data_IF_854675080541
#
_entry.id   IF_854675080541
#
_cell.length_a   1.000
_cell.length_b   1.000
_cell.length_c   1.000
_cell.angle_alpha   90.00
_cell.angle_beta   90.00
_cell.angle_gamma   90.00
#
_symmetry.space_group_name_H-M   'P 1'
#
loop_
_entity.id
_entity.type
_entity.pdbx_description
1 polymer ?
#
# COMPACT_ATOMS: atom_id res chain seq x y z
N UNK A 1 -22.38 11.30 -21.85
CA UNK A 1 -21.68 10.18 -20.99
C UNK A 1 -21.99 9.48 -20.81
N UNK A 2 -21.12 8.17 -21.60
CA UNK A 2 -21.50 6.79 -21.29
C UNK A 2 -21.04 6.68 -20.17
N UNK A 3 -21.85 5.71 -19.48
CA UNK A 3 -21.38 4.94 -18.18
C UNK A 3 -20.08 4.22 -18.32
N UNK A 4 -19.33 4.79 -17.56
CA UNK A 4 -17.53 3.72 -17.39
C UNK A 4 -17.70 2.79 -16.81
N UNK A 5 -18.41 1.81 -17.14
CA UNK A 5 -18.67 0.27 -16.87
C UNK A 5 -17.47 -0.08 -16.12
N UNK A 6 -16.02 -0.26 -16.74
CA UNK A 6 -14.97 -0.87 -16.46
C UNK A 6 -14.92 0.55 -15.12
N UNK A 7 -14.86 1.41 -14.75
CA UNK A 7 -14.46 2.17 -13.47
C UNK A 7 -15.85 1.74 -12.63
N UNK A 8 -17.08 1.41 -12.54
CA UNK A 8 -17.63 1.03 -11.70
C UNK A 8 -17.40 -0.42 -11.23
N UNK A 9 -16.90 -1.30 -12.12
CA UNK A 9 -16.84 -2.54 -12.07
C UNK A 9 -15.38 -2.53 -11.29
N UNK A 10 -14.00 -1.94 -11.61
CA UNK A 10 -13.00 -1.74 -10.55
C UNK A 10 -13.55 -1.09 -9.19
N UNK A 11 -14.23 0.17 -8.99
CA UNK A 11 -14.79 -0.04 -7.73
C UNK A 11 -15.51 -0.42 -6.96
N UNK A 12 -16.55 -1.06 -7.39
CA UNK A 12 -17.53 -1.96 -6.67
C UNK A 12 -16.98 -3.20 -6.58
N UNK A 13 -16.22 -3.97 -7.91
CA UNK A 13 -15.45 -5.12 -7.51
C UNK A 13 -14.64 -4.92 -6.39
N UNK A 14 -13.56 -3.92 -6.59
CA UNK A 14 -12.48 -3.88 -5.47
C UNK A 14 -13.01 -3.54 -4.30
N UNK A 15 -14.27 -2.88 -3.92
CA UNK A 15 -14.93 -3.09 -3.00
C UNK A 15 -15.23 -4.38 -2.35
N UNK A 16 -15.57 -5.39 -3.25
CA UNK A 16 -15.95 -6.77 -2.71
C UNK A 16 -15.33 -7.64 -2.62
N UNK A 17 -13.82 -7.10 -3.05
CA UNK A 17 -12.83 -8.54 -2.68
C UNK A 17 -12.56 -7.76 -1.69
N UNK A 18 -12.11 -6.52 -1.19
CA UNK A 18 -11.34 -6.51 -0.03
C UNK A 18 -12.46 -6.28 1.05
N UNK A 19 -13.42 -6.50 1.20
CA UNK A 19 -14.71 -6.77 2.03
C UNK A 19 -14.97 -8.42 2.71
N UNK A 20 -14.35 -9.12 1.10
CA UNK A 20 -14.53 -10.54 1.50
C UNK A 20 -13.24 -10.92 2.16
N UNK A 21 -11.78 -10.27 1.57
CA UNK A 21 -10.72 -10.11 1.96
C UNK A 21 -10.76 -9.96 3.56
N UNK A 22 -11.32 -8.79 3.68
CA UNK A 22 -11.50 -8.93 5.22
C UNK A 22 -12.03 -9.46 6.19
N UNK A 23 -13.40 -10.03 5.70
CA UNK A 23 -14.42 -10.73 6.38
C UNK A 23 -13.55 -12.54 6.51
N UNK A 24 -13.08 -13.20 5.54
CA UNK A 24 -12.34 -14.07 5.82
C UNK A 24 -11.23 -14.30 6.47
N UNK A 25 -10.38 -13.12 6.44
CA UNK A 25 -9.00 -12.84 6.63
C UNK A 25 -9.85 -12.51 8.46
N UNK A 26 -10.50 -11.81 8.82
CA UNK A 26 -10.75 -12.26 10.57
C UNK A 26 -11.47 -13.13 10.47
N UNK A 27 -12.31 -13.61 10.28
CA UNK A 27 -12.56 -14.69 10.29
C UNK A 27 -11.57 -16.28 10.60
N UNK A 28 -10.27 -15.83 10.06
CA UNK A 28 -9.27 -17.14 10.35
C UNK A 28 -8.59 -16.64 11.20
N UNK A 29 -8.34 -15.29 11.51
CA UNK A 29 -7.84 -14.79 13.06
C UNK A 29 -8.12 -15.02 14.18
N UNK A 30 -9.58 -14.77 14.39
CA UNK A 30 -10.34 -15.20 15.23
C UNK A 30 -10.00 -16.58 15.97
N UNK A 31 -10.12 -17.61 14.57
CA UNK A 31 -10.00 -19.33 15.09
C UNK A 31 -8.11 -19.23 15.41
N UNK A 32 -7.32 -18.75 14.85
CA UNK A 32 -6.04 -18.73 15.73
C UNK A 32 -5.94 -17.69 17.10
N UNK A 33 -6.73 -17.17 17.53
CA UNK A 33 -6.79 -16.33 18.45
C UNK A 33 -6.14 -15.15 18.47
N UNK A 34 -5.45 -14.74 16.99
CA UNK A 34 -5.23 -13.36 16.75
C UNK A 34 -5.84 -12.18 16.92
N UNK A 35 -6.73 -12.21 17.91
CA UNK A 35 -7.97 -11.28 18.08
C UNK A 35 -7.37 -10.54 19.39
N UNK A 36 -6.16 -10.33 19.51
CA UNK A 36 -5.81 -10.08 20.66
C UNK A 36 -5.62 -8.94 21.14
N UNK A 37 -5.60 -7.80 22.47
CA UNK A 37 -5.46 -6.53 22.47
C UNK A 37 -4.43 -5.96 21.96
N UNK A 38 -3.15 -6.50 21.86
CA UNK A 38 -2.04 -6.49 21.09
C UNK A 38 -2.44 -5.70 19.77
N UNK A 39 -3.01 -6.97 19.37
CA UNK A 39 -3.34 -6.90 17.17
C UNK A 39 -4.10 -5.09 17.31
N UNK A 40 -5.64 -5.31 18.32
CA UNK A 40 -6.15 -4.33 18.43
C UNK A 40 -5.24 -3.05 18.35
N UNK A 41 -4.54 -2.76 19.45
CA UNK A 41 -3.32 -1.58 19.23
C UNK A 41 -2.59 -1.07 18.28
N UNK A 42 -2.19 -2.59 17.85
CA UNK A 42 -1.01 -2.44 16.51
C UNK A 42 -1.99 -1.31 15.68
N UNK A 43 -3.24 -2.16 15.42
CA UNK A 43 -4.04 -1.95 14.27
C UNK A 43 -4.73 -0.17 14.55
N UNK A 44 -4.71 -0.17 15.79
CA UNK A 44 -5.53 1.43 16.07
C UNK A 44 -4.33 2.73 15.73
N UNK A 45 -2.99 2.01 15.96
CA UNK A 45 -1.53 2.43 15.78
C UNK A 45 -1.15 2.95 14.31
N UNK A 46 -1.22 1.85 13.32
CA UNK A 46 -1.16 2.05 11.94
C UNK A 46 -2.30 2.83 11.38
N UNK A 47 -3.60 2.86 11.46
CA UNK A 47 -5.00 3.84 11.71
C UNK A 47 -4.50 5.07 11.24
N UNK A 48 -3.78 5.58 12.97
CA UNK A 48 -3.54 6.69 13.16
C UNK A 48 -2.20 7.16 11.90
N UNK A 49 -1.54 6.27 12.25
CA UNK A 49 -0.12 6.90 11.13
C UNK A 49 -0.49 6.94 9.90
N UNK A 50 -1.61 6.14 9.65
CA UNK A 50 -2.08 6.31 7.94
C UNK A 50 -2.93 7.96 7.61
N UNK A 51 -3.19 8.23 8.43
CA UNK A 51 -3.63 9.61 8.71
C UNK A 51 -2.45 10.75 8.60
N UNK A 52 -1.17 10.50 8.79
CA UNK A 52 -0.04 11.25 8.77
C UNK A 52 -0.26 11.43 7.45
N UNK A 53 0.01 10.12 6.51
CA UNK A 53 0.43 10.10 5.04
C UNK A 53 -0.35 10.89 4.09
N UNK A 54 -1.81 10.38 4.30
CA UNK A 54 -2.65 11.06 3.69
C UNK A 54 -2.96 12.00 3.83
N UNK A 55 -2.34 12.99 5.26
CA UNK A 55 -2.56 14.19 5.07
C UNK A 55 -1.21 15.32 4.20
N UNK A 56 -0.01 14.07 4.36
CA UNK A 56 0.82 14.70 3.15
C UNK A 56 0.49 14.35 2.10
N UNK A 57 -0.24 13.53 1.33
CA UNK A 57 -0.87 13.19 0.31
C UNK A 57 -1.68 14.39 -0.34
N UNK A 58 -2.36 14.37 0.35
CA UNK A 58 -3.51 15.61 0.35
C UNK A 58 -2.92 17.15 -0.06
N UNK A 59 -1.74 17.66 0.87
CA UNK A 59 -1.02 18.78 0.77
C UNK A 59 -0.04 18.58 -0.74
N UNK A 60 0.58 17.46 -1.37
CA UNK A 60 1.02 17.34 -2.47
C UNK A 60 0.10 17.82 -3.42
N UNK A 61 -1.10 16.90 -3.56
CA UNK A 61 -2.10 16.99 -4.21
C UNK A 61 -2.35 18.26 -4.43
N UNK A 62 -2.80 18.99 -3.49
CA UNK A 62 -3.09 20.59 -3.66
C UNK A 62 -2.07 21.18 -3.68
N UNK A 63 -1.21 21.08 -3.56
CA UNK A 63 0.19 21.75 -4.45
C UNK A 63 0.45 21.59 -5.91
N UNK A 64 -0.27 20.53 -6.88
CA UNK A 64 0.03 20.09 -7.78
C UNK A 64 -1.43 21.28 -8.59
N UNK A 65 -2.35 20.94 -8.03
CA UNK A 65 -3.01 21.76 -8.58
C UNK A 65 -2.82 23.29 -8.50
N UNK A 66 -2.26 23.62 -7.15
CA UNK A 66 -2.44 24.85 -7.12
C UNK A 66 -0.96 25.66 -8.59
N UNK A 67 -0.45 24.61 -9.04
CA UNK A 67 0.92 24.69 -9.92
C UNK A 67 -0.20 24.48 -11.20
N UNK A 68 -1.11 24.28 -11.32
CA UNK A 68 -2.19 24.75 -12.88
C UNK A 68 -2.26 22.95 -12.88
N UNK A 69 -1.74 22.02 -12.62
CA UNK A 69 -2.28 20.34 -12.84
C UNK A 69 -3.19 20.31 -12.99
N UNK A 70 -4.25 19.76 -14.12
CA UNK A 70 -5.34 19.18 -14.15
C UNK A 70 -5.69 17.67 -13.23
N UNK A 71 -6.65 17.94 -12.36
CA UNK A 71 -6.83 16.60 -11.55
C UNK A 71 -8.29 16.59 -11.46
N UNK A 72 -8.63 15.15 -11.76
CA UNK A 72 -10.03 14.82 -12.07
C UNK A 72 -10.32 14.29 -10.98
N UNK A 73 -11.41 14.90 -10.52
CA UNK A 73 -11.91 13.97 -9.03
C UNK A 73 -11.71 12.42 -8.67
N UNK A 74 -12.09 11.84 -9.83
CA UNK A 74 -12.50 10.32 -9.43
C UNK A 74 -10.91 9.43 -9.40
N UNK A 75 -9.75 10.42 -9.83
CA UNK A 75 -8.17 10.32 -9.88
C UNK A 75 -7.59 10.75 -8.36
N UNK A 76 -8.14 11.68 -8.24
CA UNK A 76 -7.81 12.12 -6.87
C UNK A 76 -8.34 11.58 -5.54
N UNK A 77 -9.49 11.22 -5.82
CA UNK A 77 -10.36 10.00 -4.73
C UNK A 77 -9.82 8.58 -4.31
N UNK A 78 -9.40 8.17 -5.91
CA UNK A 78 -8.70 6.83 -6.31
C UNK A 78 -7.06 6.78 -5.43
N UNK A 79 -6.55 8.30 -5.86
CA UNK A 79 -5.42 8.20 -4.85
C UNK A 79 -5.18 7.92 -3.64
N UNK A 80 -6.17 9.19 -2.81
CA UNK A 80 -6.52 9.36 -1.47
C UNK A 80 -7.01 7.60 -0.73
N UNK A 81 -7.95 7.27 -1.57
CA UNK A 81 -8.29 5.58 -0.96
C UNK A 81 -7.05 4.74 -0.87
N UNK A 82 -6.65 4.44 -2.32
CA UNK A 82 -5.28 4.19 -2.49
C UNK A 82 -4.13 4.32 -0.73
N UNK A 83 -3.62 5.53 -0.88
CA UNK A 83 -2.57 5.44 -0.07
C UNK A 83 -3.08 5.63 1.37
N UNK A 84 -4.24 5.85 2.02
CA UNK A 84 -4.95 5.52 3.50
C UNK A 84 -5.10 3.86 3.69
N UNK A 85 -5.51 3.20 2.13
CA UNK A 85 -5.75 2.00 2.77
C UNK A 85 -4.01 1.37 2.73
N UNK A 86 -3.37 1.54 1.45
CA UNK A 86 -2.44 0.83 1.64
C UNK A 86 -1.16 1.34 2.84
N UNK A 87 -1.20 2.52 3.24
CA UNK A 87 -0.10 3.20 4.35
C UNK A 87 -0.76 2.17 5.75
N UNK A 88 -2.07 1.89 5.81
CA UNK A 88 -2.71 1.34 7.10
C UNK A 88 -2.33 0.10 6.95
N UNK A 89 -2.50 -0.84 6.10
CA UNK A 89 -2.80 -2.14 5.85
C UNK A 89 -1.06 -2.40 5.76
N UNK A 90 -0.15 -1.80 4.97
CA UNK A 90 1.29 -2.06 5.56
C UNK A 90 1.73 -1.87 7.00
N UNK A 91 1.71 -0.68 7.45
CA UNK A 91 2.06 0.22 8.28
C UNK A 91 1.46 -0.96 9.73
N UNK A 92 0.41 -1.77 9.60
CA UNK A 92 -0.28 -2.64 10.31
C UNK A 92 0.39 -4.25 10.28
N UNK A 93 0.99 -4.46 9.28
CA UNK A 93 1.38 -5.59 8.98
C UNK A 93 3.17 -5.47 9.53
N UNK A 94 3.87 -4.58 9.33
CA UNK A 94 4.97 -3.83 9.41
C UNK A 94 5.16 -4.17 10.99
N UNK A 95 4.37 -3.40 11.99
CA UNK A 95 4.36 -3.56 13.19
C UNK A 95 4.15 -4.88 13.91
N UNK A 96 2.72 -5.25 13.27
CA UNK A 96 2.55 -6.76 13.86
C UNK A 96 3.77 -7.69 13.29
N UNK A 97 4.65 -8.04 12.47
CA UNK A 97 5.88 -8.60 11.97
C UNK A 97 6.84 -8.16 13.10
N UNK A 98 7.10 -6.57 13.52
CA UNK A 98 8.44 -6.81 14.31
C UNK A 98 8.26 -6.62 15.65
N UNK A 99 6.80 -6.87 16.38
CA UNK A 99 5.82 -7.56 17.79
C UNK A 99 6.29 -8.82 17.77
N UNK A 100 5.98 -9.79 16.72
CA UNK A 100 6.16 -11.47 16.62
C UNK A 100 7.59 -11.83 16.75
N UNK A 101 8.12 -11.20 15.95
CA UNK A 101 9.64 -11.10 16.31
C UNK A 101 10.77 -10.40 16.62
N UNK A 102 10.24 -9.57 17.76
CA UNK A 102 10.44 -9.31 18.83
C UNK A 102 12.29 -8.76 18.66
N UNK A 103 11.99 -8.10 17.31
CA UNK A 103 13.55 -7.69 16.29
C UNK A 103 13.79 -6.26 15.77
N UNK A 104 14.85 -5.85 15.90
CA UNK A 104 15.08 -4.61 15.13
C UNK A 104 15.04 -4.67 13.79
N UNK A 105 14.46 -3.75 12.89
CA UNK A 105 14.60 -3.51 11.68
C UNK A 105 15.79 -3.69 11.14
N UNK A 106 15.77 -4.60 10.33
CA UNK A 106 16.86 -4.95 9.58
C UNK A 106 17.12 -4.04 8.27
N UNK A 107 18.16 -3.62 8.06
CA UNK A 107 18.52 -2.79 7.01
C UNK A 107 17.89 -3.24 5.78
N UNK A 108 18.36 -4.36 5.35
CA UNK A 108 17.86 -5.07 4.20
C UNK A 108 16.31 -5.36 3.86
N UNK A 109 15.56 -5.15 4.97
CA UNK A 109 14.11 -4.92 5.17
C UNK A 109 13.63 -3.52 4.66
N UNK A 110 14.42 -2.80 5.53
CA UNK A 110 14.34 -1.09 4.86
C UNK A 110 14.79 -1.15 3.53
N UNK A 111 15.64 -1.41 2.78
CA UNK A 111 16.37 -1.59 1.76
C UNK A 111 15.33 -2.14 1.01
N UNK A 112 15.17 -3.18 0.99
CA UNK A 112 13.58 -4.23 -0.08
C UNK A 112 12.23 -3.37 -0.22
N UNK A 113 12.12 -2.68 0.99
CA UNK A 113 11.09 -1.88 0.68
C UNK A 113 11.16 -0.67 -0.16
N UNK A 114 12.41 0.31 0.50
CA UNK A 114 12.89 0.85 -0.26
C UNK A 114 12.65 1.18 -1.88
N UNK A 115 13.42 0.01 -2.35
CA UNK A 115 13.44 -0.65 -4.10
C UNK A 115 11.87 -0.90 -4.45
N UNK A 116 11.23 -1.57 -3.59
CA UNK A 116 10.11 -1.61 -3.91
C UNK A 116 9.32 -0.71 -4.23
N UNK A 117 9.19 0.62 -3.43
CA UNK A 117 8.58 1.70 -3.15
C UNK A 117 9.32 2.91 -4.52
N UNK A 118 10.53 2.99 -4.90
CA UNK A 118 11.34 3.73 -5.78
C UNK A 118 11.04 3.18 -6.70
N UNK A 119 10.67 2.05 -7.15
CA UNK A 119 10.78 1.40 -8.43
C UNK A 119 9.10 1.44 -9.09
N UNK A 120 8.42 1.78 -8.33
CA UNK A 120 6.87 1.71 -8.31
C UNK A 120 6.70 3.12 -8.60
N UNK A 121 7.02 4.15 -8.10
CA UNK A 121 7.62 5.39 -8.36
C UNK A 121 7.88 5.94 -9.50
N UNK A 122 9.21 5.24 -9.90
CA UNK A 122 9.59 5.79 -11.15
C UNK A 122 8.59 5.03 -12.35
N UNK A 123 8.00 3.81 -12.43
CA UNK A 123 7.48 3.14 -13.78
C UNK A 123 6.18 3.64 -13.71
N UNK A 124 5.74 4.73 -12.42
CA UNK A 124 4.18 5.44 -12.97
C UNK A 124 4.52 6.53 -13.29
N UNK A 125 5.35 7.09 -13.49
CA UNK A 125 6.26 8.40 -14.15
C UNK A 125 6.63 8.40 -15.39
N UNK A 126 7.30 7.25 -15.65
CA UNK A 126 7.49 6.70 -17.19
C UNK A 126 6.19 5.90 -17.45
N UNK A 127 5.24 5.15 -17.16
CA UNK A 127 3.93 5.25 -18.21
C UNK A 127 3.43 6.11 -17.85
N UNK A 128 3.16 7.10 -17.65
CA UNK A 128 2.37 8.66 -17.68
C UNK A 128 3.51 9.49 -18.91
N UNK A 129 4.84 9.58 -18.74
CA UNK A 129 4.94 10.42 -19.48
C UNK A 129 5.03 9.53 -21.14
N UNK A 130 5.10 8.61 -21.06
CA UNK A 130 5.24 7.68 -22.20
C UNK A 130 4.27 7.55 -22.95
N UNK A 131 2.61 7.75 -22.29
CA UNK A 131 1.14 7.03 -22.29
C UNK A 131 1.14 6.02 -22.32
N UNK A 132 2.24 4.75 -22.02
CA UNK A 132 1.78 3.44 -22.25
C UNK A 132 1.82 2.73 -20.81
N UNK A 133 0.66 1.73 -20.42
CA UNK A 133 0.57 1.65 -19.34
C UNK A 133 1.15 0.18 -19.48
N UNK A 134 2.31 -0.14 -20.20
CA UNK A 134 3.44 -1.72 -20.20
C UNK A 134 4.01 -1.32 -19.73
N UNK A 135 4.66 0.14 -19.01
CA UNK A 135 5.74 0.48 -18.40
C UNK A 135 5.18 0.23 -17.08
N UNK A 136 4.10 -0.26 -16.59
CA UNK A 136 3.96 -0.67 -15.13
C UNK A 136 4.63 -2.06 -15.05
N UNK A 137 4.75 -2.90 -15.98
CA UNK A 137 4.95 -3.94 -15.85
C UNK A 137 6.62 -4.20 -15.70
N UNK A 138 7.45 -3.23 -15.89
CA UNK A 138 9.14 -2.86 -15.86
C UNK A 138 8.98 -3.20 -14.26
N UNK A 139 8.18 -2.30 -13.02
CA UNK A 139 8.37 -2.48 -11.83
C UNK A 139 8.65 -4.23 -11.46
N UNK A 140 7.77 -4.83 -11.74
CA UNK A 140 7.74 -6.53 -11.65
C UNK A 140 9.21 -7.19 -10.89
N UNK A 141 10.03 -6.89 -11.75
CA UNK A 141 11.82 -7.27 -11.61
C UNK A 141 12.44 -6.76 -10.61
N UNK A 142 11.82 -5.51 -10.12
CA UNK A 142 12.15 -4.92 -8.91
C UNK A 142 11.84 -4.84 -8.11
N UNK A 143 10.03 -5.39 -7.83
CA UNK A 143 9.37 -5.89 -6.92
C UNK A 143 9.94 -7.31 -6.07
N UNK A 144 10.15 -7.84 -7.47
CA UNK A 144 10.86 -9.07 -7.30
C UNK A 144 12.38 -9.16 -6.16
N UNK A 145 13.23 -8.27 -6.68
CA UNK A 145 14.53 -8.31 -6.25
C UNK A 145 14.55 -7.60 -4.94
N UNK A 146 13.40 -6.16 -4.51
CA UNK A 146 13.09 -6.28 -3.19
C UNK A 146 12.42 -7.19 -2.38
N UNK A 147 11.50 -7.83 -2.52
CA UNK A 147 11.03 -9.50 -2.04
C UNK A 147 12.31 -9.89 -1.68
N UNK A 148 13.14 -9.85 -2.64
CA UNK A 148 14.31 -10.82 -2.25
C UNK A 148 15.04 -10.37 -1.28
N UNK A 149 15.19 -9.33 -0.93
CA UNK A 149 16.00 -8.48 -0.08
C UNK A 149 15.52 -8.35 1.47
N UNK A 150 13.83 -8.64 1.38
CA UNK A 150 13.04 -8.73 2.78
C UNK A 150 12.89 -10.17 2.95
N UNK A 151 13.36 -10.88 2.11
CA UNK A 151 13.73 -12.70 2.38
C UNK A 151 14.77 -12.74 2.94
N UNK A 152 15.98 -12.24 2.31
CA UNK A 152 17.44 -12.06 2.94
C UNK A 152 17.38 -11.61 4.27
N UNK A 153 16.86 -10.25 4.79
CA UNK A 153 16.69 -10.36 6.04
C UNK A 153 16.29 -11.32 7.05
N UNK A 154 15.13 -12.52 6.25
CA UNK A 154 14.37 -13.17 7.31
C UNK A 154 15.75 -14.62 7.49
N UNK A 155 16.30 -14.81 6.50
CA UNK A 155 17.22 -15.85 6.68
C UNK A 155 18.60 -15.19 6.95
N UNK A 156 19.36 -14.24 6.99
CA UNK A 156 20.50 -13.88 8.02
C UNK A 156 20.51 -14.15 9.41
N UNK A 157 19.15 -14.41 10.01
CA UNK A 157 19.01 -14.84 11.08
C UNK A 157 18.35 -16.17 12.20
N UNK A 158 18.45 -17.35 10.73
CA UNK A 158 18.77 -18.51 10.90
C UNK A 158 20.32 -19.00 11.10
#
# INVERSE_FOLDING_TARGET
MGIQIGGLLGLYGGLFCGVLGWYFGRKKAAKQRGLDEVHEHIWQKAKSFSWYITIITIYFLFTLYVLGVTLHVPAVLGILMLVQMASWGFGGAVLTGLMFSGKEIDSNFIIGITVIVLSVLLFVILAIVSDSWLFLFGSIPFSVIGLYFIRQSKSKED
#
